data_IF_693300731507
#
_entry.id   IF_693300731507
#
_cell.length_a   1.000
_cell.length_b   1.000
_cell.length_c   1.000
_cell.angle_alpha   90.00
_cell.angle_beta   90.00
_cell.angle_gamma   90.00
#
_symmetry.space_group_name_H-M   'P 1'
#
loop_
_entity.id
_entity.type
_entity.pdbx_description
1 polymer ?
#
# COMPACT_ATOMS: atom_id res chain seq x y z
N UNK A 1 25.10 -6.25 6.64
CA UNK A 1 25.50 -7.42 6.19
C UNK A 1 26.41 -8.30 7.21
N UNK A 2 26.06 -9.53 7.07
CA UNK A 2 26.31 -10.64 7.98
C UNK A 2 26.78 -11.47 7.02
N UNK A 3 28.47 -11.91 6.80
CA UNK A 3 28.92 -12.92 6.24
C UNK A 3 29.30 -14.41 7.42
N UNK A 4 28.71 -15.29 7.18
CA UNK A 4 29.19 -16.72 7.69
C UNK A 4 30.31 -17.49 6.88
N UNK A 5 31.31 -17.87 7.40
CA UNK A 5 32.22 -18.95 6.77
C UNK A 5 32.58 -19.98 7.76
N UNK A 6 32.74 -21.40 6.77
CA UNK A 6 32.75 -22.42 7.75
C UNK A 6 33.99 -22.91 8.31
N UNK A 7 34.93 -22.33 8.14
CA UNK A 7 36.49 -22.28 8.85
C UNK A 7 36.58 -20.66 9.16
N UNK A 8 37.63 -20.48 10.36
CA UNK A 8 38.21 -18.68 10.68
C UNK A 8 38.25 -18.66 9.62
N UNK A 9 38.04 -17.18 8.63
CA UNK A 9 39.13 -16.68 8.21
C UNK A 9 38.97 -15.07 8.68
N UNK A 10 40.52 -14.70 8.60
CA UNK A 10 40.92 -13.47 8.91
C UNK A 10 40.88 -12.81 7.32
N UNK A 11 40.13 -11.33 7.73
CA UNK A 11 39.48 -10.82 6.88
C UNK A 11 40.82 -9.64 6.80
N UNK A 12 41.71 -9.33 5.74
CA UNK A 12 42.64 -8.30 5.72
C UNK A 12 41.97 -6.74 6.24
N UNK A 13 42.99 -6.10 7.00
CA UNK A 13 41.98 -4.74 7.77
C UNK A 13 41.86 -3.82 6.54
N UNK A 14 42.73 -3.62 5.44
CA UNK A 14 42.48 -3.01 4.38
C UNK A 14 40.95 -2.84 3.59
N UNK A 15 40.35 -4.26 3.60
CA UNK A 15 39.20 -5.16 3.20
C UNK A 15 38.16 -4.60 4.35
N UNK A 16 38.33 -4.81 5.58
CA UNK A 16 37.72 -4.03 6.51
C UNK A 16 37.61 -2.49 6.72
N UNK A 17 38.42 -1.38 6.17
CA UNK A 17 38.49 -0.53 6.44
C UNK A 17 37.13 0.07 5.09
N UNK A 18 37.70 -1.20 3.77
CA UNK A 18 36.88 -0.55 2.75
C UNK A 18 35.65 -0.47 2.70
N UNK A 19 35.31 -1.94 3.53
CA UNK A 19 33.53 -2.38 4.28
C UNK A 19 33.03 -1.49 5.14
N UNK A 20 33.58 -0.51 5.50
CA UNK A 20 33.14 0.20 7.07
C UNK A 20 33.00 1.16 6.22
N UNK A 21 34.01 1.57 5.19
CA UNK A 21 33.76 3.57 4.23
C UNK A 21 32.64 3.04 3.79
N UNK A 22 32.31 1.81 2.65
CA UNK A 22 31.14 1.40 1.98
C UNK A 22 30.10 1.68 2.76
N UNK A 23 29.69 1.06 4.17
CA UNK A 23 29.05 0.55 4.87
C UNK A 23 28.45 2.22 5.67
N UNK A 24 29.48 2.95 5.75
CA UNK A 24 28.77 4.59 6.17
C UNK A 24 28.25 5.19 5.10
N UNK A 25 28.57 5.43 3.28
CA UNK A 25 28.38 5.97 2.55
C UNK A 25 27.37 5.82 2.00
N UNK A 26 27.08 4.60 1.83
CA UNK A 26 26.19 3.77 1.04
C UNK A 26 24.50 4.01 1.92
N UNK A 27 24.58 4.23 3.20
CA UNK A 27 22.61 4.64 4.07
C UNK A 27 22.79 6.21 3.54
N UNK A 28 24.09 6.87 3.72
CA UNK A 28 23.72 8.24 3.24
C UNK A 28 23.33 8.83 2.01
N UNK A 29 23.92 7.54 1.08
CA UNK A 29 23.33 7.89 -0.51
C UNK A 29 21.70 7.75 -0.47
N UNK A 30 21.21 6.31 0.02
CA UNK A 30 19.97 5.85 -0.12
C UNK A 30 19.07 6.80 0.70
N UNK A 31 19.05 7.27 1.83
CA UNK A 31 18.30 8.26 2.69
C UNK A 31 18.70 9.27 1.57
N UNK A 32 19.43 10.32 1.12
CA UNK A 32 19.34 11.01 -0.43
C UNK A 32 18.58 10.78 -1.46
N UNK A 33 18.66 9.43 -1.65
CA UNK A 33 17.63 9.40 -2.86
C UNK A 33 16.41 9.57 -2.47
N UNK A 34 15.93 8.74 -1.15
CA UNK A 34 14.26 8.71 -0.42
C UNK A 34 14.31 10.14 -0.53
N UNK A 35 14.55 11.07 0.03
CA UNK A 35 14.15 12.31 0.45
C UNK A 35 13.87 12.88 -1.18
N UNK A 36 14.76 12.84 -2.08
CA UNK A 36 14.81 13.02 -3.29
C UNK A 36 13.17 12.69 -3.92
N UNK A 37 13.38 11.83 -3.94
CA UNK A 37 12.20 10.77 -4.19
C UNK A 37 10.50 11.41 -4.02
N UNK A 38 10.59 11.68 -2.68
CA UNK A 38 9.55 11.78 -1.94
C UNK A 38 9.49 13.60 -2.07
N UNK A 39 10.40 14.53 -2.16
CA UNK A 39 10.20 15.54 -3.20
C UNK A 39 9.63 15.82 -4.29
N UNK A 40 10.12 14.69 -4.63
CA UNK A 40 9.18 14.77 -6.17
C UNK A 40 7.66 14.38 -6.10
N UNK A 41 7.22 13.37 -5.68
CA UNK A 41 6.15 12.87 -5.16
C UNK A 41 5.28 13.74 -4.59
N UNK A 42 6.08 14.89 -3.60
CA UNK A 42 5.13 15.87 -3.28
C UNK A 42 4.68 17.38 -4.01
N UNK A 43 6.00 17.44 -5.05
CA UNK A 43 5.63 18.40 -6.09
C UNK A 43 4.28 18.16 -7.42
N UNK A 44 4.21 16.57 -8.01
CA UNK A 44 3.61 16.42 -8.35
C UNK A 44 1.75 16.01 -7.78
N UNK A 45 2.15 15.76 -6.30
CA UNK A 45 0.79 15.99 -5.53
C UNK A 45 -0.01 17.37 -5.21
N UNK A 46 0.77 18.21 -5.41
CA UNK A 46 0.79 19.65 -5.37
C UNK A 46 -0.05 20.29 -6.61
N UNK A 47 0.90 19.82 -7.31
CA UNK A 47 0.66 20.18 -8.96
C UNK A 47 -1.12 19.26 -9.10
N UNK A 48 -1.23 18.03 -9.12
CA UNK A 48 -2.01 17.68 -9.29
C UNK A 48 -3.81 18.09 -8.24
N UNK A 49 -3.58 18.71 -7.29
CA UNK A 49 -4.61 19.50 -6.24
C UNK A 49 -4.71 20.50 -6.56
N UNK A 50 -3.88 21.63 -7.23
CA UNK A 50 -3.79 22.92 -7.56
C UNK A 50 -4.74 22.82 -8.87
N UNK A 51 -4.88 21.24 -10.06
CA UNK A 51 -5.46 21.23 -11.27
C UNK A 51 -7.20 20.99 -10.86
N UNK A 52 -6.77 20.16 -9.62
CA UNK A 52 -8.06 20.06 -9.12
C UNK A 52 -9.11 20.72 -8.44
N UNK A 53 -8.86 21.86 -8.02
CA UNK A 53 -9.01 23.29 -7.27
C UNK A 53 -9.48 23.59 -8.21
N UNK A 54 -8.67 23.86 -9.35
CA UNK A 54 -9.03 24.97 -10.85
C UNK A 54 -10.14 24.33 -11.31
N UNK A 55 -10.25 22.71 -11.51
CA UNK A 55 -11.31 22.18 -12.23
C UNK A 55 -12.62 22.07 -11.48
N UNK A 56 -12.66 22.38 -10.02
CA UNK A 56 -13.91 22.53 -9.56
C UNK A 56 -14.42 23.56 -9.06
N UNK A 57 -13.65 24.47 -9.59
CA UNK A 57 -13.80 26.69 -9.23
C UNK A 57 -14.97 26.60 -10.43
N UNK A 58 -13.63 26.17 -11.58
CA UNK A 58 -14.45 26.03 -12.79
C UNK A 58 -16.13 25.31 -13.42
N UNK A 59 -16.62 24.43 -12.17
CA UNK A 59 -17.50 23.65 -12.48
C UNK A 59 -18.30 24.71 -11.54
N UNK A 60 -19.27 25.98 -12.21
CA UNK A 60 -20.34 26.43 -12.28
C UNK A 60 -21.47 25.94 -10.58
N UNK A 61 -21.11 25.96 -9.49
CA UNK A 61 -22.35 25.21 -8.27
C UNK A 61 -21.96 24.04 -8.23
N UNK A 62 -21.20 23.15 -8.73
CA UNK A 62 -20.95 21.62 -8.10
C UNK A 62 -19.64 21.05 -8.11
N UNK A 63 -19.14 21.00 -7.29
CA UNK A 63 -17.43 20.67 -6.88
C UNK A 63 -17.19 19.31 -7.78
N UNK A 64 -18.28 18.16 -6.93
CA UNK A 64 -18.40 16.90 -7.86
C UNK A 64 -18.26 16.92 -9.21
N UNK A 65 -18.92 17.45 -10.33
CA UNK A 65 -19.04 17.96 -11.76
C UNK A 65 -17.49 18.12 -12.19
N UNK A 66 -17.09 19.00 -11.23
CA UNK A 66 -15.42 19.44 -11.47
C UNK A 66 -14.53 18.09 -11.31
N UNK A 67 -14.41 17.45 -10.15
CA UNK A 67 -14.04 16.17 -10.36
C UNK A 67 -14.10 15.02 -10.90
N UNK A 68 -15.46 15.24 -11.55
CA UNK A 68 -15.78 14.33 -12.68
C UNK A 68 -15.17 14.61 -13.92
N UNK A 69 -14.72 15.22 -14.19
CA UNK A 69 -14.30 15.91 -15.89
C UNK A 69 -12.92 15.50 -15.51
N UNK A 70 -11.66 15.06 -14.10
CA UNK A 70 -10.60 14.95 -13.86
C UNK A 70 -10.10 13.20 -13.35
N UNK A 71 -11.01 12.39 -13.81
CA UNK A 71 -11.24 10.86 -12.90
C UNK A 71 -9.68 10.17 -13.11
N UNK A 72 -8.97 10.09 -13.92
CA UNK A 72 -7.15 10.34 -14.10
C UNK A 72 -6.31 10.94 -13.25
N UNK A 73 -6.39 12.52 -12.98
CA UNK A 73 -5.86 12.91 -11.50
C UNK A 73 -6.56 12.54 -10.53
N UNK A 74 -7.69 12.23 -10.11
CA UNK A 74 -8.51 11.41 -8.84
C UNK A 74 -7.34 10.43 -8.73
N UNK A 75 -7.27 9.80 -9.43
CA UNK A 75 -7.01 8.57 -9.58
C UNK A 75 -5.39 8.35 -9.25
N UNK A 76 -4.50 8.89 -9.84
CA UNK A 76 -3.13 9.33 -9.86
C UNK A 76 -2.70 9.70 -8.22
N UNK A 77 -3.02 10.73 -7.86
CA UNK A 77 -3.40 11.31 -6.89
C UNK A 77 -3.28 10.30 -5.50
N UNK A 78 -4.26 9.36 -5.46
CA UNK A 78 -4.16 8.14 -4.40
C UNK A 78 -3.81 7.26 -4.87
N UNK A 79 -2.71 7.02 -5.74
CA UNK A 79 -2.25 5.85 -6.95
C UNK A 79 -3.62 5.04 -6.81
N UNK A 80 -4.47 4.79 -6.69
CA UNK A 80 -5.95 3.95 -6.67
C UNK A 80 -5.75 3.22 -8.28
N UNK A 81 -6.87 2.54 -8.55
CA UNK A 81 -6.72 1.33 -9.59
C UNK A 81 -8.62 1.77 -9.97
N UNK A 82 -8.76 2.72 -8.94
CA UNK A 82 -10.45 2.98 -9.66
C UNK A 82 -10.79 4.07 -8.92
N UNK A 83 -12.44 5.41 -8.82
CA UNK A 83 -12.16 5.97 -8.66
C UNK A 83 -13.95 5.78 -8.65
N UNK A 84 -14.90 6.01 -7.22
CA UNK A 84 -16.31 6.44 -7.58
C UNK A 84 -16.49 7.68 -7.21
N UNK A 85 -17.62 8.63 -7.71
CA UNK A 85 -17.72 9.55 -7.05
C UNK A 85 -19.62 9.92 -6.80
N UNK A 86 -19.78 9.98 -5.92
CA UNK A 86 -21.28 9.75 -5.59
C UNK A 86 -21.73 10.90 -5.23
N UNK A 87 -22.88 11.38 -6.00
CA UNK A 87 -23.83 13.04 -5.76
C UNK A 87 -25.06 12.80 -5.38
N UNK A 88 -25.43 12.89 -4.53
CA UNK A 88 -26.84 13.09 -4.65
C UNK A 88 -27.83 11.78 -5.66
N UNK A 89 -27.23 10.80 -4.94
CA UNK A 89 -27.61 9.62 -5.82
C UNK A 89 -27.33 9.32 -7.14
N UNK A 90 -26.58 9.82 -8.16
CA UNK A 90 -25.99 9.95 -9.30
C UNK A 90 -24.48 9.23 -8.39
N UNK A 91 -23.79 8.05 -9.80
CA UNK A 91 -22.76 7.58 -9.38
C UNK A 91 -21.86 7.50 -10.67
N UNK A 92 -21.02 8.39 -10.28
CA UNK A 92 -19.70 8.14 -11.79
C UNK A 92 -18.52 7.61 -11.46
N UNK A 93 -18.15 6.26 -12.09
CA UNK A 93 -17.39 5.34 -11.85
C UNK A 93 -16.40 5.37 -12.99
N UNK A 94 -14.98 5.32 -12.76
CA UNK A 94 -13.88 5.71 -13.55
C UNK A 94 -12.79 4.56 -13.15
N UNK A 95 -11.97 4.00 -14.22
CA UNK A 95 -11.18 2.96 -13.85
C UNK A 95 -11.87 1.47 -12.83
N UNK A 96 -10.99 0.56 -12.43
CA UNK A 96 -11.65 -0.73 -11.69
C UNK A 96 -12.13 -0.30 -10.87
N UNK A 97 -13.52 -0.54 -10.41
CA UNK A 97 -14.59 -0.27 -9.53
C UNK A 97 -15.11 -1.52 -9.37
N UNK A 98 -16.07 -2.01 -8.39
CA UNK A 98 -17.22 -2.63 -7.84
C UNK A 98 -18.13 -2.28 -8.58
N UNK A 99 -19.09 -3.09 -8.43
CA UNK A 99 -20.73 -2.78 -9.46
C UNK A 99 -21.35 -1.88 -8.45
N UNK A 100 -22.01 -0.97 -9.17
CA UNK A 100 -22.72 0.18 -8.60
C UNK A 100 -23.74 -0.48 -7.44
N UNK A 101 -24.07 -1.75 -7.27
CA UNK A 101 -25.02 -1.71 -6.38
C UNK A 101 -23.97 -2.15 -4.99
N UNK A 102 -22.64 -2.42 -4.91
CA UNK A 102 -21.98 -2.65 -4.05
C UNK A 102 -20.97 -1.69 -3.90
N UNK A 103 -20.77 -0.82 -4.26
CA UNK A 103 -20.59 0.81 -4.36
C UNK A 103 -21.03 1.41 -3.41
N UNK A 104 -22.43 1.60 -3.98
CA UNK A 104 -23.52 1.91 -2.54
C UNK A 104 -23.75 0.91 -1.53
N UNK A 105 -23.74 0.04 -1.56
CA UNK A 105 -23.84 -0.44 -0.12
C UNK A 105 -22.56 0.02 1.09
N UNK A 106 -21.43 -0.09 0.29
CA UNK A 106 -20.28 0.54 0.86
C UNK A 106 -20.25 1.73 1.70
N UNK A 107 -20.58 2.68 0.66
CA UNK A 107 -20.93 3.87 0.72
C UNK A 107 -22.34 4.08 2.17
N UNK A 108 -22.84 3.62 1.68
CA UNK A 108 -24.32 3.33 3.27
C UNK A 108 -23.31 2.92 4.39
N UNK A 109 -22.81 2.05 4.54
CA UNK A 109 -22.00 1.32 5.48
C UNK A 109 -20.95 2.33 5.90
N UNK A 110 -19.64 3.26 5.13
CA UNK A 110 -19.44 3.97 5.63
C UNK A 110 -19.98 5.39 6.47
N UNK A 111 -21.11 5.78 5.90
CA UNK A 111 -21.88 6.88 6.49
C UNK A 111 -22.04 6.23 7.73
N UNK A 112 -22.50 5.34 7.92
CA UNK A 112 -23.02 5.04 8.95
C UNK A 112 -21.56 4.92 10.22
N UNK A 113 -20.38 4.76 9.90
CA UNK A 113 -19.66 5.07 10.57
C UNK A 113 -19.27 6.45 11.18
N UNK A 114 -19.71 7.28 10.76
CA UNK A 114 -19.51 8.80 11.22
C UNK A 114 -18.57 9.21 10.55
N UNK A 115 -17.48 8.41 10.44
CA UNK A 115 -16.56 9.03 9.51
C UNK A 115 -15.87 9.66 8.57
N UNK A 116 -15.81 10.74 8.81
CA UNK A 116 -15.46 11.65 7.38
C UNK A 116 -14.57 11.23 5.96
N UNK A 117 -13.30 10.49 6.67
CA UNK A 117 -12.89 9.98 5.98
C UNK A 117 -12.23 8.19 6.42
N UNK A 118 -11.78 7.70 5.95
CA UNK A 118 -11.93 6.15 6.20
C UNK A 118 -10.99 6.05 5.44
N UNK A 119 -9.83 4.93 5.52
CA UNK A 119 -9.49 4.02 5.14
C UNK A 119 -8.77 2.52 5.45
N UNK A 120 -8.65 2.11 4.50
CA UNK A 120 -8.41 0.45 5.06
C UNK A 120 -7.72 -0.38 3.78
N UNK A 121 -6.54 -1.00 3.90
CA UNK A 121 -5.63 -2.03 3.21
C UNK A 121 -6.36 -3.26 3.15
N UNK A 122 -7.21 -3.55 3.88
CA UNK A 122 -7.89 -4.93 3.99
C UNK A 122 -9.42 -4.55 4.09
N UNK A 123 -9.95 -4.46 3.06
CA UNK A 123 -11.68 -3.49 3.56
C UNK A 123 -12.74 -4.87 4.22
N UNK A 124 -12.17 -6.17 3.02
CA UNK A 124 -12.70 -7.77 3.59
C UNK A 124 -13.00 -7.70 5.10
N UNK A 125 -11.63 -7.49 5.89
CA UNK A 125 -11.66 -7.68 7.01
C UNK A 125 -12.78 -6.45 8.40
N UNK A 126 -12.99 -5.38 7.49
CA UNK A 126 -13.66 -4.81 8.15
C UNK A 126 -15.39 -4.62 7.30
N UNK A 127 -15.58 -5.15 6.48
CA UNK A 127 -16.71 -5.13 5.75
C UNK A 127 -16.69 -5.92 4.90
N UNK A 128 -16.97 -7.22 5.63
CA UNK A 128 -17.17 -9.06 5.06
C UNK A 128 -18.20 -8.95 3.65
N UNK A 129 -18.70 -7.94 3.09
CA UNK A 129 -19.56 -7.94 1.90
C UNK A 129 -18.15 -7.75 0.61
N UNK A 130 -16.93 -7.01 0.71
CA UNK A 130 -15.68 -6.89 0.18
C UNK A 130 -15.27 -8.28 -0.21
N UNK A 131 -15.31 -9.06 0.30
CA UNK A 131 -14.78 -10.07 -0.33
C UNK A 131 -14.98 -10.96 -1.70
N UNK A 132 -16.51 -10.38 -2.46
CA UNK A 132 -16.91 -10.42 -3.34
C UNK A 132 -16.17 -9.99 -4.37
N UNK A 133 -15.64 -8.72 -4.34
CA UNK A 133 -15.30 -7.50 -5.30
C UNK A 133 -13.28 -7.26 -4.64
N UNK A 134 -12.82 -8.30 -3.73
CA UNK A 134 -11.09 -7.68 -3.69
C UNK A 134 -10.47 -7.91 -4.50
N UNK A 135 -10.72 -8.53 -5.29
CA UNK A 135 -9.38 -8.67 -6.87
C UNK A 135 -9.62 -7.13 -7.30
N UNK A 136 -10.70 -6.25 -6.97
CA UNK A 136 -10.76 -4.78 -7.58
C UNK A 136 -10.78 -3.58 -5.98
N UNK A 137 -11.05 -3.86 -4.94
CA UNK A 137 -11.14 -3.05 -4.32
C UNK A 137 -10.56 -4.10 -2.90
N UNK A 138 -9.36 -4.29 -2.75
CA UNK A 138 -9.20 -4.99 -1.30
C UNK A 138 -8.50 -3.40 -0.51
N UNK A 139 -8.39 -2.45 -0.74
CA UNK A 139 -8.22 -1.44 -0.10
C UNK A 139 -9.46 -0.17 -0.70
N UNK A 140 -9.77 0.54 0.25
CA UNK A 140 -10.37 1.52 0.11
C UNK A 140 -10.03 2.73 0.41
N UNK A 141 -9.83 4.38 0.65
CA UNK A 141 -9.79 5.20 0.44
C UNK A 141 -11.13 5.92 0.54
N UNK A 142 -11.68 6.34 1.76
CA UNK A 142 -13.28 6.95 1.13
C UNK A 142 -13.00 8.75 1.96
N UNK A 143 -14.00 9.46 1.00
CA UNK A 143 -13.81 10.95 1.52
C UNK A 143 -15.06 11.07 1.70
N UNK A 144 -15.84 11.58 2.57
CA UNK A 144 -17.65 11.76 2.67
C UNK A 144 -18.00 13.24 2.74
N UNK A 145 -18.99 13.48 2.77
CA UNK A 145 -19.66 14.99 2.94
C UNK A 145 -20.04 14.22 4.43
N UNK A 146 -20.29 14.73 5.76
CA UNK A 146 -21.45 14.20 6.83
C UNK A 146 -22.62 15.00 6.32
N UNK A 147 -23.74 13.65 6.91
CA UNK A 147 -25.28 13.86 6.80
C UNK A 147 -25.64 15.56 7.47
N UNK A 148 -26.31 16.09 6.24
CA UNK A 148 -27.31 15.39 5.37
C UNK A 148 -26.96 15.04 4.09
N UNK A 149 -25.72 15.11 3.55
CA UNK A 149 -25.03 15.56 2.22
C UNK A 149 -24.96 14.07 1.82
N UNK A 150 -25.54 13.27 0.73
CA UNK A 150 -25.17 11.66 0.16
C UNK A 150 -24.36 11.78 -0.85
N UNK A 151 -23.04 12.65 -0.75
CA UNK A 151 -21.80 13.11 -1.46
C UNK A 151 -20.32 12.19 -0.57
N UNK A 152 -19.74 11.62 -1.93
CA UNK A 152 -18.33 11.81 -1.53
C UNK A 152 -17.72 10.62 -2.95
N UNK A 153 -16.16 10.40 -2.10
CA UNK A 153 -15.54 10.09 -3.21
C UNK A 153 -14.48 8.93 -2.39
N UNK A 154 -14.77 7.87 -3.32
CA UNK A 154 -13.91 6.36 -2.98
C UNK A 154 -13.17 6.14 -3.73
N UNK A 155 -12.04 6.08 -3.30
CA UNK A 155 -10.94 5.36 -4.28
C UNK A 155 -10.67 3.46 -3.66
N UNK A 156 -10.30 2.79 -5.09
CA UNK A 156 -10.20 1.77 -4.69
C UNK A 156 -8.83 1.41 -4.93
N UNK A 157 -8.24 0.26 -4.46
CA UNK A 157 -6.81 0.12 -4.46
C UNK A 157 -7.20 -2.07 -4.87
N UNK A 158 -6.47 -2.39 -6.07
CA UNK A 158 -6.59 -3.94 -6.17
C UNK A 158 -6.07 -4.60 -5.46
N UNK A 159 -6.13 -6.01 -5.03
CA UNK A 159 -5.46 -6.49 -4.28
C UNK A 159 -3.90 -7.00 -5.20
N UNK A 160 -2.99 -6.62 -4.15
CA UNK A 160 -1.65 -7.32 -4.17
C UNK A 160 -1.50 -8.43 -3.91
N UNK A 161 -1.13 -9.39 -5.20
CA UNK A 161 -0.66 -10.56 -4.65
C UNK A 161 1.07 -10.40 -4.26
N UNK A 162 1.16 -10.59 -3.64
CA UNK A 162 2.59 -10.51 -3.40
C UNK A 162 3.22 -11.90 -3.12
N UNK A 163 4.24 -12.84 -3.82
CA UNK A 163 4.83 -13.96 -3.20
C UNK A 163 5.72 -13.49 -2.65
N UNK A 164 5.57 -13.70 -0.93
CA UNK A 164 7.16 -13.26 -0.30
C UNK A 164 7.80 -14.95 -0.15
N UNK A 165 8.89 -14.70 -1.11
CA UNK A 165 9.88 -16.06 -0.98
C UNK A 165 10.50 -15.81 0.76
N UNK A 166 10.44 -16.38 1.72
CA UNK A 166 11.28 -16.36 2.64
C UNK A 166 12.13 -17.67 2.30
N UNK A 167 13.67 -17.53 2.76
CA UNK A 167 14.68 -18.55 2.81
C UNK A 167 14.27 -19.67 4.10
N UNK A 168 13.44 -20.92 3.40
CA UNK A 168 13.05 -21.67 4.67
C UNK A 168 11.34 -21.21 5.31
N UNK A 169 10.57 -23.06 5.80
CA UNK A 169 9.92 -22.12 6.10
C UNK A 169 9.98 -21.70 7.69
N UNK A 170 9.94 -20.86 8.60
CA UNK A 170 9.78 -20.61 9.82
C UNK A 170 9.03 -21.41 10.83
N UNK A 171 8.09 -22.46 10.45
CA UNK A 171 7.32 -23.33 11.51
C UNK A 171 8.26 -24.10 11.71
N UNK A 172 8.97 -24.89 10.71
CA UNK A 172 10.10 -26.34 10.58
C UNK A 172 10.64 -25.95 11.96
N UNK A 173 10.58 -27.49 12.58
CA UNK A 173 11.42 -27.35 13.56
C UNK A 173 12.93 -27.59 13.29
N UNK A 174 13.73 -26.86 14.46
CA UNK A 174 14.64 -27.13 14.51
C UNK A 174 15.73 -28.40 14.28
N UNK A 175 15.97 -28.60 13.19
CA UNK A 175 16.89 -29.80 13.38
C UNK A 175 18.16 -30.31 14.46
N UNK A 176 17.94 -30.71 15.60
CA UNK A 176 18.82 -30.61 16.83
C UNK A 176 19.65 -31.79 16.26
N UNK A 177 20.76 -32.20 16.27
CA UNK A 177 21.82 -32.98 16.46
C UNK A 177 22.73 -32.79 17.15
N UNK A 178 22.19 -34.62 18.04
CA UNK A 178 23.35 -34.76 19.16
C UNK A 178 24.44 -35.49 18.65
N UNK A 179 25.85 -34.65 19.07
CA UNK A 179 26.94 -35.02 19.13
C UNK A 179 27.54 -34.90 20.36
N UNK A 180 28.60 -36.01 20.13
CA UNK A 180 29.47 -36.19 21.11
C UNK A 180 30.09 -35.09 22.38
N UNK A 181 29.73 -33.78 22.01
CA UNK A 181 30.39 -32.46 22.22
C UNK A 181 28.89 -31.67 22.67
N UNK A 182 27.79 -32.54 22.21
CA UNK A 182 26.64 -31.32 23.29
C UNK A 182 25.54 -31.04 22.00
N UNK A 183 24.46 -30.80 22.30
CA UNK A 183 23.70 -30.53 21.28
C UNK A 183 24.16 -29.21 20.32
N UNK A 184 23.84 -29.44 19.37
CA UNK A 184 23.85 -28.25 18.08
C UNK A 184 23.08 -27.80 17.09
N UNK A 185 22.77 -27.07 16.77
CA UNK A 185 21.51 -26.46 15.79
C UNK A 185 22.73 -26.71 14.74
N UNK A 186 21.50 -27.74 13.43
CA UNK A 186 22.35 -27.41 11.95
C UNK A 186 22.30 -26.28 11.31
N UNK A 187 23.18 -25.69 10.93
CA UNK A 187 22.47 -24.92 9.61
C UNK A 187 21.54 -25.47 9.00
N UNK A 188 20.34 -24.59 8.72
CA UNK A 188 19.29 -25.63 7.36
C UNK A 188 19.62 -25.80 6.67
N UNK A 189 19.44 -27.19 5.92
CA UNK A 189 19.70 -27.35 5.19
C UNK A 189 19.08 -27.69 3.57
N UNK A 190 17.87 -27.01 3.93
CA UNK A 190 17.08 -26.45 2.67
C UNK A 190 16.65 -25.10 2.60
N UNK A 191 17.26 -24.49 1.61
CA UNK A 191 16.35 -23.48 1.41
C UNK A 191 15.38 -23.52 0.78
N UNK A 192 14.49 -24.25 0.87
CA UNK A 192 12.88 -24.67 0.10
C UNK A 192 12.56 -23.12 0.50
N UNK A 193 12.23 -22.41 -1.13
CA UNK A 193 11.22 -21.01 -1.24
C UNK A 193 9.87 -21.07 -0.58
N UNK A 194 9.57 -20.96 0.86
CA UNK A 194 8.06 -20.74 1.14
C UNK A 194 7.80 -19.72 0.81
N UNK A 195 6.95 -20.57 0.17
CA UNK A 195 5.83 -18.58 -0.65
C UNK A 195 4.55 -18.37 0.33
N UNK A 196 4.52 -17.78 0.67
CA UNK A 196 3.02 -16.80 1.58
C UNK A 196 2.53 -16.24 0.34
N UNK A 197 1.23 -17.24 0.25
CA UNK A 197 0.73 -16.13 -0.66
C UNK A 197 -0.53 -14.91 -0.05
N UNK A 198 -0.20 -13.68 0.00
CA UNK A 198 -1.04 -12.47 0.84
C UNK A 198 -2.19 -12.36 -0.27
N UNK A 199 -3.01 -12.89 0.13
CA UNK A 199 -4.57 -12.69 -0.60
C UNK A 199 -5.38 -11.62 0.30
N UNK A 200 -5.81 -11.05 -0.21
CA UNK A 200 -6.99 -10.03 0.44
C UNK A 200 -6.20 -8.53 0.80
N UNK A 201 -5.43 -8.44 0.51
CA UNK A 201 -4.69 -6.72 0.99
C UNK A 201 -4.30 -6.37 -0.61
N UNK A 202 -4.22 -4.80 -0.07
CA UNK A 202 -3.94 -3.77 -1.16
C UNK A 202 -2.58 -3.38 -0.67
N UNK A 203 -1.92 -2.38 -1.02
CA UNK A 203 -0.46 -1.48 -1.18
C UNK A 203 -1.40 -0.74 -0.06
N UNK A 204 -0.57 -0.39 1.26
CA UNK A 204 -1.20 0.37 1.74
C UNK A 204 -1.18 1.83 1.92
N UNK A 205 -2.25 2.55 2.43
CA UNK A 205 -2.34 3.49 2.44
C UNK A 205 -1.22 4.72 2.69
N UNK A 206 -0.38 5.60 2.81
CA UNK A 206 0.15 6.36 2.87
C UNK A 206 -0.25 7.83 3.58
N UNK A 207 0.84 7.89 4.43
CA UNK A 207 0.37 9.82 5.53
C UNK A 207 -0.34 10.60 4.04
N UNK A 208 0.80 10.16 3.49
CA UNK A 208 0.10 11.62 2.18
C UNK A 208 -0.69 11.24 1.02
N UNK A 209 -1.08 10.00 0.82
CA UNK A 209 -2.21 9.74 0.58
C UNK A 209 -3.85 10.31 1.10
N UNK A 210 -3.55 10.41 2.89
CA UNK A 210 -4.65 10.63 3.45
C UNK A 210 -4.60 12.53 3.76
N UNK A 211 -3.72 13.15 3.82
CA UNK A 211 -3.80 14.37 3.70
C UNK A 211 -2.84 15.68 2.77
#
# INVERSE_FOLDING_TARGET
ISCGNRTPLLVPNELRTACQTIGQVLPLQISAMEALDLSHQREEKVEALAQLDKAMKASDHNVFDGLAKQPRLLMDLALAGGVAIIEDKQLHRYGNCPEPAQIRALHKWLQASGEPVFASDNLAAVYPPAAEFQQMASGVLAMGLPKPVDNGVLWFRPEVKENINWSGDPKKPLDLENSDAGMRLRPRTSFEIWKVEMAGISTKWSHGDLF
#
